data_IF_011204871813
#
_entry.id   IF_011204871813
#
_cell.length_a   1.000
_cell.length_b   1.000
_cell.length_c   1.000
_cell.angle_alpha   90.00
_cell.angle_beta   90.00
_cell.angle_gamma   90.00
#
_symmetry.space_group_name_H-M   'P 1'
#
loop_
_entity.id
_entity.type
_entity.pdbx_description
1 polymer ?
#
# COMPACT_ATOMS: atom_id res chain seq x y z
N UNK A 1 22.72 6.27 14.47
CA UNK A 1 23.13 7.40 12.90
C UNK A 1 22.20 6.87 11.91
N UNK A 2 21.65 6.04 11.70
CA UNK A 2 20.59 6.05 10.78
C UNK A 2 19.58 6.87 10.98
N UNK A 3 18.11 6.69 12.38
CA UNK A 3 17.73 8.07 12.94
C UNK A 3 18.59 9.44 12.44
N UNK A 4 19.56 9.67 12.53
CA UNK A 4 20.30 10.99 12.66
C UNK A 4 20.54 11.32 10.80
N UNK A 5 20.31 10.57 10.24
CA UNK A 5 20.24 10.58 8.73
C UNK A 5 19.66 11.14 8.17
N UNK A 6 18.26 10.60 8.57
CA UNK A 6 16.81 11.32 7.87
C UNK A 6 17.27 12.10 8.82
N UNK A 7 16.98 12.32 9.95
CA UNK A 7 16.64 13.96 10.39
C UNK A 7 17.83 15.42 9.63
N UNK A 8 18.91 14.74 9.60
CA UNK A 8 19.59 15.70 8.85
C UNK A 8 19.78 16.23 7.30
N UNK A 9 18.78 14.88 6.40
CA UNK A 9 18.35 14.79 5.18
C UNK A 9 17.22 15.30 4.64
N UNK A 10 16.33 15.31 5.58
CA UNK A 10 14.72 15.69 5.52
C UNK A 10 14.10 15.93 6.50
N UNK A 11 12.92 16.62 6.76
CA UNK A 11 12.31 17.06 7.67
C UNK A 11 11.79 16.57 8.34
N UNK A 12 11.85 14.85 8.37
CA UNK A 12 11.51 14.50 9.79
C UNK A 12 12.25 14.05 10.94
N UNK A 13 11.56 14.20 12.16
CA UNK A 13 11.79 14.57 13.36
C UNK A 13 11.86 13.19 13.91
N UNK A 14 12.70 12.89 14.79
CA UNK A 14 12.80 11.63 15.47
C UNK A 14 12.74 12.13 16.97
N UNK A 15 11.86 11.52 17.85
CA UNK A 15 11.80 11.97 19.15
C UNK A 15 11.29 10.61 20.18
N UNK A 16 11.92 10.59 21.07
CA UNK A 16 11.92 9.34 22.00
C UNK A 16 10.67 9.54 22.73
N UNK A 17 9.33 8.55 22.77
CA UNK A 17 8.46 8.17 23.69
C UNK A 17 7.83 6.84 24.10
N UNK A 18 7.71 6.96 25.40
CA UNK A 18 7.21 5.97 26.16
C UNK A 18 5.80 5.72 25.61
N UNK A 19 5.08 6.99 25.78
CA UNK A 19 3.62 7.24 26.14
C UNK A 19 2.75 7.89 24.77
N UNK A 20 3.46 8.26 23.92
CA UNK A 20 3.17 8.28 22.32
C UNK A 20 1.71 7.05 22.10
N UNK A 21 0.82 6.98 21.75
CA UNK A 21 0.27 5.85 21.29
C UNK A 21 0.49 5.53 19.89
N UNK A 22 0.88 6.35 19.12
CA UNK A 22 1.39 6.02 17.65
C UNK A 22 3.12 5.96 17.65
N UNK A 23 3.37 4.85 18.12
CA UNK A 23 5.11 5.04 17.77
C UNK A 23 5.30 3.84 16.92
N UNK A 24 6.77 3.90 16.65
CA UNK A 24 7.70 2.83 16.24
C UNK A 24 8.77 2.16 17.69
N UNK A 25 8.31 1.07 17.68
CA UNK A 25 9.31 0.15 18.59
C UNK A 25 10.67 -0.29 17.92
N UNK A 26 11.57 0.10 18.03
CA UNK A 26 12.68 -0.72 18.04
C UNK A 26 13.05 -1.78 18.62
N UNK A 27 13.05 -3.42 18.13
CA UNK A 27 13.63 -4.18 18.94
C UNK A 27 14.69 -5.06 18.01
N UNK A 28 15.40 -6.05 18.76
CA UNK A 28 16.03 -6.90 18.28
C UNK A 28 15.11 -8.49 18.41
N UNK A 29 14.46 -8.92 17.05
CA UNK A 29 13.73 -10.14 17.21
C UNK A 29 14.76 -10.99 16.44
N UNK A 30 14.35 -11.96 16.43
CA UNK A 30 14.90 -13.54 15.52
C UNK A 30 14.09 -13.51 14.32
N UNK A 31 13.60 -12.56 14.28
CA UNK A 31 13.24 -13.01 12.69
C UNK A 31 13.20 -12.21 11.56
N UNK A 32 14.47 -11.57 12.10
CA UNK A 32 15.31 -10.80 10.73
C UNK A 32 15.36 -9.43 11.13
N UNK A 33 15.28 -8.53 9.73
CA UNK A 33 14.86 -7.31 9.54
C UNK A 33 13.92 -7.17 8.83
N UNK A 34 13.03 -6.07 9.17
CA UNK A 34 11.85 -6.14 8.91
C UNK A 34 10.83 -4.60 9.42
N UNK A 35 9.84 -3.86 8.87
CA UNK A 35 8.92 -2.86 9.67
C UNK A 35 7.70 -2.83 8.63
N UNK A 36 7.32 -2.26 9.20
CA UNK A 36 5.48 -2.34 8.49
C UNK A 36 5.81 -0.44 7.69
N UNK A 37 4.51 -0.42 6.53
CA UNK A 37 4.98 0.61 5.84
C UNK A 37 4.22 1.85 5.68
N UNK A 38 4.68 2.84 6.75
CA UNK A 38 4.11 3.77 7.26
C UNK A 38 3.44 3.65 8.24
N UNK A 39 2.90 4.87 8.90
CA UNK A 39 1.80 4.40 10.40
C UNK A 39 0.38 3.53 10.45
N UNK A 40 0.79 2.63 10.80
CA UNK A 40 -0.21 2.04 11.19
C UNK A 40 -1.16 2.06 12.09
N UNK A 41 -0.65 3.19 12.95
CA UNK A 41 -1.58 3.18 14.38
C UNK A 41 -0.95 2.38 15.36
N UNK A 42 -1.25 2.69 16.30
CA UNK A 42 -0.75 2.18 17.71
C UNK A 42 0.53 1.75 17.71
N UNK A 43 1.38 1.21 18.89
CA UNK A 43 2.48 0.32 18.13
C UNK A 43 3.14 -0.48 17.67
N UNK A 44 3.82 -0.16 16.43
CA UNK A 44 4.67 -1.01 15.34
C UNK A 44 5.67 -1.05 15.70
N UNK A 45 6.27 -2.40 15.34
CA UNK A 45 7.21 -3.22 15.52
C UNK A 45 8.53 -2.72 14.11
N UNK A 46 9.52 -2.22 14.84
CA UNK A 46 10.90 -2.24 13.68
C UNK A 46 11.92 -3.08 14.27
N UNK A 47 11.85 -4.37 13.62
CA UNK A 47 13.19 -5.43 14.27
C UNK A 47 14.33 -5.13 13.12
N UNK A 48 15.64 -4.90 14.05
CA UNK A 48 16.45 -4.92 13.62
C UNK A 48 17.22 -5.98 14.43
N UNK A 49 17.14 -7.81 14.28
CA UNK A 49 17.49 -8.77 14.33
C UNK A 49 19.04 -8.78 14.31
N UNK A 50 19.44 -9.86 14.40
CA UNK A 50 21.17 -10.19 14.38
C UNK A 50 21.61 -10.08 12.80
N UNK A 51 22.61 -9.47 12.81
CA UNK A 51 22.95 -8.83 11.37
C UNK A 51 22.36 -7.62 10.49
N UNK A 52 21.74 -7.44 11.17
CA UNK A 52 20.66 -5.83 10.65
C UNK A 52 21.38 -4.90 11.38
N UNK A 53 21.99 -4.71 12.18
CA UNK A 53 22.48 -3.36 13.29
C UNK A 53 23.67 -2.30 12.17
N UNK A 54 23.81 -2.39 10.98
CA UNK A 54 24.41 -2.27 10.05
C UNK A 54 23.46 -0.72 9.78
N UNK A 55 24.26 0.40 9.75
CA UNK A 55 23.72 1.66 9.26
C UNK A 55 22.70 1.74 7.85
N UNK A 56 22.67 1.06 7.03
CA UNK A 56 22.01 1.21 5.79
C UNK A 56 20.92 0.27 5.81
N UNK A 57 20.97 -0.80 6.48
CA UNK A 57 19.47 -1.54 7.06
C UNK A 57 18.40 -0.79 7.66
N UNK A 58 19.93 -0.58 9.01
CA UNK A 58 18.44 0.11 9.91
C UNK A 58 17.45 1.51 9.13
N UNK A 59 18.76 1.74 8.34
CA UNK A 59 18.19 3.00 7.33
C UNK A 59 16.96 2.64 6.54
N UNK A 60 16.82 1.67 5.82
CA UNK A 60 16.02 0.78 5.35
C UNK A 60 14.98 0.16 5.81
N UNK A 61 14.97 0.03 6.32
CA UNK A 61 13.85 -0.82 7.69
C UNK A 61 13.55 0.69 8.52
N UNK A 62 13.88 2.24 8.73
CA UNK A 62 13.57 2.95 8.92
C UNK A 62 12.71 4.08 7.71
N UNK A 63 13.15 3.78 5.99
CA UNK A 63 12.44 4.26 5.57
C UNK A 63 10.87 3.54 5.31
N UNK A 64 10.86 2.01 5.20
CA UNK A 64 9.72 1.33 4.95
C UNK A 64 8.75 2.03 6.30
N UNK A 65 9.26 2.19 7.29
CA UNK A 65 8.07 3.12 8.43
C UNK A 65 7.57 4.42 8.36
N UNK A 66 8.80 4.93 7.37
CA UNK A 66 8.38 6.36 7.03
C UNK A 66 7.89 6.16 5.73
N UNK A 67 6.92 4.63 4.92
CA UNK A 67 6.28 5.16 4.08
C UNK A 67 6.77 4.49 2.93
N UNK A 68 7.72 3.88 2.48
CA UNK A 68 8.63 3.84 0.97
C UNK A 68 8.68 2.06 1.07
N UNK A 69 8.00 1.54 -0.09
CA UNK A 69 8.07 0.34 -0.65
C UNK A 69 8.97 0.34 -1.29
N UNK A 70 9.48 -0.95 -1.47
CA UNK A 70 10.41 -1.37 -2.44
C UNK A 70 10.61 -0.77 -3.49
N UNK A 71 11.90 -0.25 -4.05
CA UNK A 71 11.95 0.42 -5.13
C UNK A 71 11.52 -0.39 -6.83
N UNK A 72 11.65 -1.63 -7.08
CA UNK A 72 11.11 -2.76 -7.68
C UNK A 72 9.73 -2.95 -7.79
N UNK A 73 9.12 -2.10 -6.39
CA UNK A 73 7.59 -2.63 -6.87
C UNK A 73 6.86 -1.34 -7.17
N UNK A 74 7.24 -0.50 -8.02
CA UNK A 74 7.23 0.96 -8.34
C UNK A 74 5.74 0.70 -9.36
N UNK A 75 5.17 1.21 -9.85
CA UNK A 75 4.33 1.01 -10.92
C UNK A 75 4.78 1.50 -12.21
N UNK A 76 6.02 1.90 -12.57
CA UNK A 76 6.61 2.24 -13.47
C UNK A 76 8.13 1.63 -13.83
N UNK A 77 8.34 0.72 -12.80
CA UNK A 77 9.36 -0.11 -12.81
C UNK A 77 10.06 -1.25 -13.86
N UNK A 78 8.81 -1.34 -14.71
CA UNK A 78 9.20 -2.09 -15.90
C UNK A 78 9.37 -1.08 -17.09
N UNK A 79 9.93 0.32 -16.79
CA UNK A 79 10.34 1.32 -17.78
C UNK A 79 12.28 1.25 -17.42
N UNK A 80 12.64 0.14 -16.29
CA UNK A 80 14.26 0.58 -15.67
C UNK A 80 14.48 -0.85 -15.81
N UNK A 81 13.53 -1.87 -15.34
CA UNK A 81 14.12 -3.05 -15.31
C UNK A 81 13.31 -4.40 -15.81
N UNK A 82 13.52 -5.65 -15.74
CA UNK A 82 12.28 -6.90 -16.06
C UNK A 82 12.37 -7.62 -14.92
N UNK A 83 11.36 -7.69 -14.70
CA UNK A 83 11.18 -9.21 -13.36
C UNK A 83 11.02 -10.34 -14.44
N UNK A 84 12.20 -11.21 -14.56
CA UNK A 84 11.63 -12.57 -14.89
C UNK A 84 11.36 -13.29 -14.05
N UNK A 85 9.91 -13.58 -13.81
CA UNK A 85 9.32 -14.59 -12.60
C UNK A 85 9.49 -15.75 -12.70
N UNK A 86 9.90 -16.33 -14.03
CA UNK A 86 10.68 -17.22 -14.44
C UNK A 86 11.85 -18.27 -13.12
N UNK A 87 12.76 -17.06 -12.70
CA UNK A 87 13.73 -17.30 -12.20
C UNK A 87 13.40 -16.89 -10.70
N UNK A 88 12.23 -16.52 -10.10
CA UNK A 88 11.84 -16.51 -8.98
C UNK A 88 11.35 -17.82 -8.18
N UNK A 89 11.51 -17.68 -7.14
CA UNK A 89 11.08 -18.79 -6.19
C UNK A 89 9.72 -18.26 -6.47
N UNK A 90 8.96 -19.82 -6.72
CA UNK A 90 7.16 -18.92 -7.22
C UNK A 90 6.70 -18.55 -5.67
N UNK A 91 6.93 -18.71 -4.21
CA UNK A 91 6.11 -18.62 -3.61
C UNK A 91 7.13 -17.22 -2.72
N UNK A 92 7.88 -17.08 -3.36
CA UNK A 92 8.40 -15.59 -3.37
C UNK A 92 8.89 -14.42 -4.66
N UNK A 93 7.54 -14.44 -5.50
CA UNK A 93 7.18 -14.06 -6.58
C UNK A 93 6.28 -12.46 -6.40
N UNK A 94 5.72 -12.50 -5.05
CA UNK A 94 4.45 -11.47 -4.86
C UNK A 94 5.71 -10.41 -4.25
N UNK A 95 7.20 -11.10 -4.28
CA UNK A 95 7.73 -9.26 -3.79
C UNK A 95 8.30 -8.54 -4.74
N UNK A 96 7.18 -9.16 -5.72
CA UNK A 96 7.70 -8.24 -6.67
C UNK A 96 6.77 -7.78 -7.77
N UNK A 97 5.55 -7.74 -6.74
CA UNK A 97 4.18 -7.22 -7.60
C UNK A 97 4.43 -5.90 -7.52
N UNK A 98 3.16 -4.87 -8.10
CA UNK A 98 3.69 -3.54 -8.13
C UNK A 98 3.10 -2.81 -7.38
N UNK A 99 3.26 -2.24 -6.54
CA UNK A 99 2.67 -1.46 -5.41
C UNK A 99 1.71 0.01 -5.53
N UNK A 100 0.63 0.09 -5.36
CA UNK A 100 -0.06 1.59 -5.75
C UNK A 100 -0.71 1.79 -4.12
N UNK A 101 -0.25 3.26 -3.78
CA UNK A 101 -1.35 3.81 -2.34
C UNK A 101 -1.70 5.03 -3.24
N UNK A 102 -2.98 4.95 -2.97
CA UNK A 102 -3.82 6.30 -3.07
C UNK A 102 -4.56 6.92 -1.96
N UNK A 103 -4.01 8.11 -1.57
CA UNK A 103 -4.50 9.24 -0.48
C UNK A 103 -5.53 10.43 -1.35
N UNK A 104 -6.82 10.19 -0.48
CA UNK A 104 -7.86 11.21 -0.89
C UNK A 104 -8.55 11.50 0.13
N UNK A 105 -9.20 12.99 -0.28
CA UNK A 105 -9.70 13.56 0.76
C UNK A 105 -8.82 14.69 1.70
N UNK A 106 -9.31 15.69 2.36
CA UNK A 106 -8.49 16.81 3.01
C UNK A 106 -8.36 16.31 4.45
N UNK A 107 -7.72 16.95 5.16
CA UNK A 107 -7.37 16.70 6.97
C UNK A 107 -8.60 17.41 7.64
N UNK A 108 -9.81 17.87 6.82
CA UNK A 108 -10.30 19.16 7.39
C UNK A 108 -11.35 18.52 8.69
N UNK A 109 -11.35 19.52 9.48
CA UNK A 109 -11.80 19.24 11.09
C UNK A 109 -13.35 19.46 10.88
N UNK A 110 -14.00 20.19 9.66
CA UNK A 110 -14.91 20.18 9.54
C UNK A 110 -15.87 19.24 9.10
N UNK A 111 -16.69 18.51 9.97
CA UNK A 111 -17.78 17.28 9.73
C UNK A 111 -18.37 17.34 9.02
N UNK A 112 -18.48 17.57 7.69
CA UNK A 112 -19.27 17.93 6.29
C UNK A 112 -18.61 17.13 5.16
N UNK A 113 -19.92 16.12 4.91
CA UNK A 113 -19.80 15.76 3.63
C UNK A 113 -19.47 16.75 2.15
N UNK A 114 -18.31 16.21 1.64
CA UNK A 114 -18.18 16.91 0.37
C UNK A 114 -19.12 17.41 -0.62
N UNK A 115 -19.73 18.01 -0.91
CA UNK A 115 -21.13 18.17 -2.16
C UNK A 115 -20.82 16.95 -3.50
N UNK A 116 -19.50 16.78 -3.68
CA UNK A 116 -19.18 15.64 -4.53
C UNK A 116 -18.53 14.76 -4.09
N UNK A 117 -18.06 13.11 -5.15
CA UNK A 117 -17.28 12.45 -4.66
C UNK A 117 -15.41 12.74 -5.14
N UNK A 118 -14.89 13.20 -4.27
CA UNK A 118 -13.10 12.79 -5.22
C UNK A 118 -13.02 11.47 -5.44
N UNK A 119 -12.38 11.44 -6.30
CA UNK A 119 -11.88 10.12 -7.01
C UNK A 119 -10.77 10.60 -7.49
N UNK A 120 -10.08 9.02 -7.45
CA UNK A 120 -8.27 8.64 -8.24
C UNK A 120 -9.27 7.75 -9.15
N UNK A 121 -8.87 7.49 -10.70
CA UNK A 121 -8.84 6.66 -11.08
C UNK A 121 -7.83 5.96 -12.01
N UNK A 122 -7.21 4.57 -11.18
CA UNK A 122 -6.35 4.05 -11.76
C UNK A 122 -6.39 3.18 -12.41
N UNK A 123 -6.04 2.81 -13.84
CA UNK A 123 -6.30 2.17 -14.76
C UNK A 123 -5.34 1.14 -15.13
N UNK A 124 -5.19 -0.23 -14.89
CA UNK A 124 -4.31 -1.15 -14.84
C UNK A 124 -4.64 -1.83 -16.11
N UNK A 125 -3.32 -1.91 -17.10
CA UNK A 125 -3.61 -2.36 -18.84
C UNK A 125 -2.57 -3.61 -18.71
N UNK A 126 -2.66 -4.68 -19.41
CA UNK A 126 -1.83 -6.13 -19.95
C UNK A 126 -2.28 -5.79 -20.86
N UNK A 127 -1.26 -6.80 -21.41
CA UNK A 127 -1.43 -6.84 -23.24
C UNK A 127 -2.32 -7.89 -23.34
N UNK A 128 -2.73 -8.19 -24.67
CA UNK A 128 -3.84 -9.10 -24.98
C UNK A 128 -3.27 -10.31 -24.92
N UNK A 129 -4.72 -10.93 -24.02
CA UNK A 129 -4.33 -12.70 -23.26
C UNK A 129 -3.51 -12.89 -22.20
N UNK A 130 -3.39 -11.75 -21.57
CA UNK A 130 -3.01 -11.73 -19.90
C UNK A 130 -3.73 -11.04 -19.38
N UNK A 131 -4.35 -11.21 -17.77
CA UNK A 131 -5.03 -10.57 -16.55
C UNK A 131 -4.05 -10.58 -16.10
N UNK A 132 -4.95 -9.66 -14.91
CA UNK A 132 -4.42 -8.72 -13.89
C UNK A 132 -5.04 -9.43 -12.32
N UNK A 133 -4.36 -9.24 -11.50
CA UNK A 133 -4.24 -10.10 -10.46
C UNK A 133 -4.11 -8.40 -9.57
N UNK A 134 -5.03 -7.92 -8.53
CA UNK A 134 -4.98 -6.92 -7.55
C UNK A 134 -5.19 -7.66 -5.92
N UNK A 135 -4.73 -7.14 -5.14
CA UNK A 135 -4.33 -8.07 -3.86
C UNK A 135 -4.59 -6.36 -2.83
N UNK A 136 -5.53 -6.23 -1.95
CA UNK A 136 -6.12 -5.38 -0.98
C UNK A 136 -4.74 -5.47 0.36
N UNK A 137 -3.97 -4.07 0.18
CA UNK A 137 -2.80 -4.28 1.27
C UNK A 137 -3.32 -3.98 2.40
N UNK A 138 -3.37 -2.25 2.71
CA UNK A 138 -3.77 -1.53 3.35
C UNK A 138 -4.84 -0.45 3.25
N UNK A 139 -5.52 -0.24 4.45
CA UNK A 139 -6.54 0.72 4.29
C UNK A 139 -6.64 1.86 5.93
N UNK A 140 -6.90 2.99 5.59
CA UNK A 140 -6.72 3.53 6.69
C UNK A 140 -7.54 4.95 6.53
N UNK A 141 -8.53 5.71 7.65
CA UNK A 141 -9.23 5.94 7.78
C UNK A 141 -9.96 5.74 7.13
N UNK A 142 -10.49 4.60 7.10
CA UNK A 142 -11.86 4.12 6.46
C UNK A 142 -13.24 3.99 7.61
N UNK A 143 -14.09 3.62 6.50
CA UNK A 143 -15.91 4.06 7.02
C UNK A 143 -16.28 2.51 6.35
N UNK A 144 -16.41 0.85 7.58
CA UNK A 144 -16.69 -0.02 7.04
C UNK A 144 -18.57 -0.15 7.18
N UNK A 145 -18.80 0.05 6.07
CA UNK A 145 -20.41 -0.13 6.09
C UNK A 145 -21.07 -0.56 5.07
N UNK A 146 -22.20 -1.14 4.95
CA UNK A 146 -22.77 -1.80 3.68
C UNK A 146 -22.33 -0.60 2.68
N UNK A 147 -22.37 -1.66 1.57
CA UNK A 147 -22.18 -1.36 0.37
C UNK A 147 -20.95 -0.28 0.25
N UNK A 148 -20.13 0.31 1.07
CA UNK A 148 -19.17 1.14 1.20
C UNK A 148 -19.54 2.89 0.30
N UNK A 149 -20.09 3.23 1.02
CA UNK A 149 -21.35 4.39 -0.14
C UNK A 149 -20.66 5.46 -0.18
N UNK A 150 -19.73 5.42 1.22
CA UNK A 150 -18.97 7.04 0.73
C UNK A 150 -17.74 7.49 0.83
N UNK A 151 -17.06 6.53 1.36
CA UNK A 151 -15.20 6.41 0.63
C UNK A 151 -15.12 5.00 0.86
N UNK A 152 -14.36 4.36 0.03
CA UNK A 152 -14.27 3.25 -0.14
C UNK A 152 -13.13 2.92 -1.99
N UNK A 153 -12.23 1.98 -2.09
CA UNK A 153 -12.02 1.60 -3.58
C UNK A 153 -13.10 0.45 -4.01
N UNK A 154 -13.07 0.61 -5.75
CA UNK A 154 -14.12 -0.48 -6.36
C UNK A 154 -13.06 -0.79 -7.41
N UNK A 155 -12.97 -2.00 -7.50
CA UNK A 155 -12.21 -3.02 -8.33
C UNK A 155 -13.55 -3.37 -9.62
N UNK A 156 -12.92 -3.05 -10.64
CA UNK A 156 -13.63 -3.61 -11.52
C UNK A 156 -13.29 -4.50 -12.44
N UNK A 157 -13.27 -5.83 -12.15
CA UNK A 157 -12.75 -6.90 -12.47
C UNK A 157 -13.32 -7.48 -13.80
N UNK A 158 -14.61 -7.24 -14.39
CA UNK A 158 -15.70 -7.88 -15.03
C UNK A 158 -14.95 -6.94 -16.67
N UNK A 159 -15.47 -8.13 -17.41
CA UNK A 159 -14.66 -7.30 -18.78
C UNK A 159 -15.72 -6.51 -19.33
N UNK A 160 -17.01 -6.01 -18.68
CA UNK A 160 -18.08 -4.91 -19.19
C UNK A 160 -18.10 -4.17 -18.09
N UNK A 161 -17.02 -3.02 -18.26
CA UNK A 161 -16.92 -2.02 -17.20
C UNK A 161 -17.97 -1.01 -17.10
N UNK A 162 -19.02 -1.17 -17.71
CA UNK A 162 -20.51 -0.21 -17.12
C UNK A 162 -21.11 -0.76 -15.80
N UNK A 163 -21.07 -2.19 -15.44
CA UNK A 163 -21.53 -2.58 -14.14
C UNK A 163 -20.29 -1.82 -13.11
N UNK A 164 -21.22 -1.39 -11.72
CA UNK A 164 -20.27 -1.15 -10.51
C UNK A 164 -19.76 -2.44 -10.73
N UNK A 165 -18.41 -2.00 -9.50
CA UNK A 165 -17.68 -3.36 -9.31
C UNK A 165 -17.67 -3.42 -8.12
N UNK A 166 -16.97 -4.22 -7.35
CA UNK A 166 -16.86 -4.36 -5.77
C UNK A 166 -16.33 -3.32 -5.30
N UNK A 167 -17.10 -2.75 -4.38
CA UNK A 167 -16.34 -2.02 -3.44
C UNK A 167 -16.03 -2.49 -1.96
N UNK A 168 -15.13 -2.17 -1.42
CA UNK A 168 -14.21 -2.64 -0.24
C UNK A 168 -13.81 -1.52 0.31
N UNK A 169 -14.12 -1.72 1.63
CA UNK A 169 -13.95 -0.56 3.07
C UNK A 169 -13.90 -1.20 4.09
N UNK A 170 -13.44 -2.49 4.66
CA UNK A 170 -14.07 -2.74 6.05
C UNK A 170 -12.22 -3.87 5.96
N UNK A 171 -11.93 -3.49 7.13
CA UNK A 171 -10.55 -4.18 7.50
C UNK A 171 -10.30 -5.68 6.90
N UNK A 172 -11.27 -6.54 7.06
CA UNK A 172 -11.57 -7.70 6.46
C UNK A 172 -11.83 -7.81 4.98
N UNK A 173 -11.49 -6.75 4.32
CA UNK A 173 -11.30 -6.97 2.78
C UNK A 173 -10.29 -6.60 3.04
N UNK A 174 -9.33 -6.64 3.63
CA UNK A 174 -7.65 -6.88 3.06
C UNK A 174 -6.92 -8.19 3.20
N UNK A 175 -6.29 -8.40 2.20
CA UNK A 175 -6.08 -9.52 1.66
C UNK A 175 -6.71 -10.10 0.33
N UNK A 176 -7.92 -9.39 0.09
CA UNK A 176 -8.67 -9.95 -0.84
C UNK A 176 -7.90 -10.05 -2.13
N UNK A 177 -7.94 -10.98 -2.92
CA UNK A 177 -7.42 -11.46 -4.43
C UNK A 177 -8.15 -11.33 -5.20
N UNK A 178 -8.60 -10.58 -5.90
CA UNK A 178 -9.23 -10.22 -7.30
C UNK A 178 -8.29 -10.22 -9.03
N UNK A 179 -9.26 -11.38 -9.63
CA UNK A 179 -8.56 -11.59 -10.81
C UNK A 179 -9.36 -10.63 -11.84
N UNK A 180 -8.96 -10.18 -12.70
CA UNK A 180 -9.76 -9.62 -14.07
C UNK A 180 -10.19 -10.36 -15.21
N UNK A 181 -11.46 -10.88 -15.62
CA UNK A 181 -11.98 -11.20 -16.52
C UNK A 181 -11.35 -10.90 -17.86
N UNK A 182 -11.08 -9.80 -18.19
CA UNK A 182 -9.93 -9.24 -19.29
C UNK A 182 -8.56 -8.45 -19.07
N UNK A 183 -8.07 -7.88 -19.93
CA UNK A 183 -6.50 -7.08 -20.26
C UNK A 183 -6.77 -5.42 -19.09
N UNK A 184 -8.16 -5.14 -19.08
CA UNK A 184 -7.98 -3.63 -18.35
C UNK A 184 -8.87 -3.80 -17.40
N UNK A 185 -8.17 -3.07 -16.10
CA UNK A 185 -8.49 -3.46 -14.78
C UNK A 185 -8.68 -1.93 -13.90
N UNK A 186 -10.11 -1.61 -14.64
CA UNK A 186 -10.01 -0.04 -13.45
C UNK A 186 -10.29 -0.41 -12.33
N UNK A 187 -9.31 0.64 -11.24
CA UNK A 187 -9.10 0.67 -9.86
C UNK A 187 -9.75 2.15 -9.69
N UNK A 188 -11.02 1.91 -8.52
CA UNK A 188 -11.20 3.81 -8.51
C UNK A 188 -11.13 3.96 -7.11
N UNK A 189 -10.57 4.75 -6.27
CA UNK A 189 -10.70 4.86 -5.46
C UNK A 189 -11.56 5.97 -4.77
N UNK A 190 -12.40 6.46 -4.13
CA UNK A 190 -13.38 7.70 -3.84
C UNK A 190 -13.77 7.92 -2.22
N UNK A 191 -13.78 9.06 -2.01
CA UNK A 191 -13.81 9.62 -0.91
C UNK A 191 -15.09 10.58 -0.93
N UNK A 192 -15.39 10.99 0.20
CA UNK A 192 -16.49 11.46 0.36
C UNK A 192 -16.59 13.18 1.56
N UNK A 193 -15.94 12.45 2.55
CA UNK A 193 -15.43 12.79 3.61
C UNK A 193 -13.70 12.35 4.51
N UNK A 194 -13.14 13.43 5.48
CA UNK A 194 -11.97 12.85 6.11
C UNK A 194 -10.95 12.27 4.83
N UNK A 195 -9.59 11.85 5.53
CA UNK A 195 -8.93 11.85 4.30
C UNK A 195 -8.94 9.89 4.51
N UNK A 196 -8.70 9.30 3.77
CA UNK A 196 -8.52 8.00 3.33
C UNK A 196 -7.34 7.53 2.53
N UNK A 197 -6.50 6.58 2.92
CA UNK A 197 -5.59 5.79 2.22
C UNK A 197 -6.15 4.60 1.60
N UNK A 198 -6.03 3.62 0.60
CA UNK A 198 -5.58 2.79 0.00
C UNK A 198 -4.58 2.24 -0.39
N UNK A 199 -3.84 0.89 -0.09
CA UNK A 199 -3.10 0.69 -0.78
C UNK A 199 -3.23 -0.66 -0.95
N UNK A 200 -3.09 -1.48 -2.80
CA UNK A 200 -3.35 -2.10 -3.17
C UNK A 200 -1.79 -2.81 -4.22
N UNK A 201 -1.56 -4.01 -4.42
CA UNK A 201 -0.57 -4.68 -5.00
C UNK A 201 -0.91 -5.42 -6.36
N UNK A 202 -0.49 -4.95 -7.26
CA UNK A 202 -0.98 -5.93 -8.56
C UNK A 202 -0.04 -6.73 -9.50
N UNK A 203 -0.40 -7.72 -10.21
CA UNK A 203 0.94 -8.64 -11.01
C UNK A 203 -0.18 -8.71 -12.28
N UNK A 204 0.68 -8.74 -13.24
CA UNK A 204 0.24 -9.03 -14.68
C UNK A 204 0.87 -10.53 -14.99
N UNK A 205 -0.13 -11.38 -15.65
CA UNK A 205 0.56 -12.75 -15.86
C UNK A 205 -0.02 -13.04 -16.96
N UNK A 206 0.27 -14.18 -17.99
CA UNK A 206 -0.76 -15.07 -19.22
C UNK A 206 -1.17 -16.38 -18.17
N UNK A 207 -2.22 -16.13 -18.15
CA UNK A 207 -3.52 -17.41 -17.92
C UNK A 207 -3.18 -18.55 -19.01
#
# INVERSE_FOLDING_TARGET
MAIAFWQNSTCVDFVESQTNPNRVRFLRDDGGCYSDVGMMGGVQVLSLGAGCEYFYIAAHEIAHALGFFHEQERYDRDTAITVNSGNVIPDQRFNYNKTQSITIGANNEFDTEYETFEKCNYIIRAPMGYKIEVILKTMTGIDCIPGCVYKGIEVKAMSDHRYTGIRYCCEEDIGTKIVSEGNVMPVIVFNRYEKSTYAFTYRIGMQ
#
